data_IF_819871763907
#
_entry.id   IF_819871763907
#
_cell.length_a   1.000
_cell.length_b   1.000
_cell.length_c   1.000
_cell.angle_alpha   90.00
_cell.angle_beta   90.00
_cell.angle_gamma   90.00
#
_symmetry.space_group_name_H-M   'P 1'
#
loop_
_entity.id
_entity.type
_entity.pdbx_description
1 polymer ?
#
# COMPACT_ATOMS: atom_id res chain seq x y z
N UNK A 1 2.67 -15.35 -4.49
CA UNK A 1 2.87 -16.62 -5.49
C UNK A 1 2.05 -17.91 -5.02
N UNK A 2 0.73 -18.06 -5.00
CA UNK A 2 -0.08 -18.76 -4.84
C UNK A 2 0.25 -20.50 -5.59
N UNK A 3 1.79 -20.99 -4.95
CA UNK A 3 1.89 -22.32 -5.50
C UNK A 3 1.84 -23.54 -4.27
N UNK A 4 1.37 -24.05 -5.16
CA UNK A 4 0.91 -25.85 -4.06
C UNK A 4 2.50 -25.90 -3.29
N UNK A 5 2.72 -25.64 -2.22
CA UNK A 5 4.18 -26.31 -2.01
C UNK A 5 3.87 -27.15 -1.34
N UNK A 6 4.75 -28.61 -1.65
CA UNK A 6 4.71 -29.64 -1.40
C UNK A 6 5.72 -29.45 0.39
N UNK A 7 4.16 -29.43 0.81
CA UNK A 7 4.45 -29.02 2.37
C UNK A 7 5.70 -30.72 3.33
N UNK A 8 4.63 -31.90 2.43
CA UNK A 8 5.58 -32.49 3.22
C UNK A 8 7.25 -33.02 3.25
N UNK A 9 7.94 -32.59 1.78
CA UNK A 9 8.73 -32.11 0.85
C UNK A 9 9.33 -31.42 1.66
N UNK A 10 9.17 -30.22 2.10
CA UNK A 10 8.92 -29.10 2.85
C UNK A 10 9.90 -28.95 4.32
N UNK A 11 8.76 -30.00 5.09
CA UNK A 11 8.95 -30.79 6.18
C UNK A 11 10.38 -31.47 5.97
N UNK A 12 10.11 -32.40 5.45
CA UNK A 12 12.08 -33.48 5.20
C UNK A 12 12.50 -32.68 5.23
N UNK A 13 13.03 -31.77 4.34
CA UNK A 13 14.05 -31.18 4.67
C UNK A 13 14.27 -30.04 5.51
N UNK A 14 13.50 -29.57 6.29
CA UNK A 14 13.62 -29.27 7.52
C UNK A 14 14.15 -30.37 8.82
N UNK A 15 13.24 -31.03 8.56
CA UNK A 15 13.82 -32.17 9.22
C UNK A 15 15.81 -32.83 9.36
N UNK A 16 15.73 -32.65 8.22
CA UNK A 16 17.08 -33.39 7.70
C UNK A 16 18.18 -32.36 8.02
N UNK A 17 17.84 -31.13 8.08
CA UNK A 17 18.73 -29.89 8.23
C UNK A 17 18.78 -28.89 9.21
N UNK A 18 17.87 -29.15 9.73
CA UNK A 18 17.71 -28.61 11.12
C UNK A 18 17.26 -29.34 12.44
N UNK A 19 18.57 -28.84 13.85
CA UNK A 19 17.88 -29.61 14.84
C UNK A 19 16.62 -28.85 15.62
N UNK A 20 15.81 -29.52 15.72
CA UNK A 20 14.71 -29.09 15.92
C UNK A 20 14.80 -29.16 17.60
N UNK A 21 14.99 -30.58 18.20
CA UNK A 21 15.46 -30.63 19.42
C UNK A 21 16.05 -29.39 20.35
N UNK A 22 16.95 -28.63 19.73
CA UNK A 22 17.98 -27.76 19.54
C UNK A 22 16.98 -26.10 20.18
N UNK A 23 16.51 -26.05 18.93
CA UNK A 23 15.55 -25.02 18.28
C UNK A 23 14.54 -25.03 19.26
N UNK A 24 13.59 -26.07 19.93
CA UNK A 24 12.34 -26.13 20.96
C UNK A 24 12.06 -26.28 22.54
N UNK A 25 14.22 -26.27 22.44
CA UNK A 25 14.62 -25.76 24.00
C UNK A 25 15.31 -24.89 23.96
N UNK A 26 15.34 -24.20 23.09
CA UNK A 26 15.70 -22.93 23.12
C UNK A 26 14.17 -21.69 23.06
N UNK A 27 13.56 -22.02 22.83
CA UNK A 27 12.25 -21.70 22.45
C UNK A 27 11.73 -21.81 23.50
N UNK A 28 11.57 -22.81 24.59
CA UNK A 28 10.87 -22.80 26.03
C UNK A 28 11.27 -21.95 27.02
N UNK A 29 11.96 -20.54 26.77
CA UNK A 29 11.92 -19.61 27.68
C UNK A 29 11.08 -18.60 27.47
N UNK A 30 10.44 -18.21 28.23
CA UNK A 30 8.97 -17.43 28.59
C UNK A 30 9.68 -15.77 27.38
N UNK A 31 9.05 -15.92 26.60
CA UNK A 31 8.76 -14.39 26.13
C UNK A 31 8.47 -13.41 26.93
N UNK A 32 9.12 -12.17 27.49
CA UNK A 32 9.18 -10.97 27.57
C UNK A 32 7.78 -11.07 27.59
N UNK A 33 6.92 -10.59 28.89
CA UNK A 33 5.64 -9.98 28.55
C UNK A 33 5.49 -9.01 27.55
N UNK A 34 4.56 -8.99 26.32
CA UNK A 34 4.62 -7.43 25.82
C UNK A 34 3.74 -6.53 26.29
N UNK A 35 4.78 -5.00 25.97
CA UNK A 35 3.99 -4.14 26.91
C UNK A 35 2.56 -3.97 26.64
N UNK A 36 1.38 -3.43 27.49
CA UNK A 36 0.47 -3.50 27.44
C UNK A 36 0.44 -2.42 26.26
N UNK A 37 0.18 -2.42 24.95
CA UNK A 37 -0.02 -0.96 24.24
C UNK A 37 -1.36 -0.76 24.16
N UNK A 38 -1.18 0.55 25.06
CA UNK A 38 -2.33 1.23 25.58
C UNK A 38 -2.95 2.26 24.35
N UNK A 39 -3.05 1.63 23.08
CA UNK A 39 -4.31 1.60 22.39
C UNK A 39 -5.21 3.45 23.36
N UNK A 40 -4.80 4.70 22.66
CA UNK A 40 -6.07 5.62 23.64
C UNK A 40 -7.14 5.12 23.18
N UNK A 41 -8.18 4.85 24.64
CA UNK A 41 -9.65 5.25 24.62
C UNK A 41 -10.16 6.73 23.49
N UNK A 42 -9.32 7.12 22.63
CA UNK A 42 -9.99 7.78 21.88
C UNK A 42 -10.78 7.56 21.09
N UNK A 43 -12.38 7.90 21.02
CA UNK A 43 -13.49 7.40 20.43
C UNK A 43 -12.57 7.96 18.71
N UNK A 44 -13.37 6.68 18.06
CA UNK A 44 -12.87 7.22 16.54
C UNK A 44 -13.66 8.55 15.91
N UNK A 45 -13.36 9.21 14.96
CA UNK A 45 -13.79 10.16 14.65
C UNK A 45 -14.22 10.24 13.05
N UNK A 46 -13.08 9.81 12.88
CA UNK A 46 -12.64 8.92 10.78
C UNK A 46 -12.76 7.63 11.16
N UNK A 47 -13.15 7.08 9.68
CA UNK A 47 -13.22 5.74 9.18
C UNK A 47 -12.12 6.03 8.17
N UNK A 48 -10.92 4.94 7.91
CA UNK A 48 -10.31 4.55 6.80
C UNK A 48 -10.47 3.16 6.51
N UNK A 49 -11.30 3.35 5.47
CA UNK A 49 -10.85 1.92 4.38
C UNK A 49 -9.60 1.61 3.89
N UNK A 50 -9.16 -0.07 4.66
CA UNK A 50 -8.04 -0.55 4.11
C UNK A 50 -8.21 -1.62 3.02
N UNK A 51 -7.57 -1.30 1.85
CA UNK A 51 -7.61 -2.73 0.97
C UNK A 51 -7.07 -4.24 1.46
N UNK A 52 -7.28 -4.56 1.66
CA UNK A 52 -6.90 -6.22 2.45
C UNK A 52 -7.31 -7.13 2.12
N UNK A 53 -6.82 -7.95 0.97
CA UNK A 53 -7.37 -9.63 0.15
C UNK A 53 -5.45 -9.97 -0.48
N UNK A 54 -5.88 -11.21 -1.50
CA UNK A 54 -4.97 -11.54 -2.06
C UNK A 54 -4.22 -10.66 -2.47
N UNK A 55 -4.79 -9.00 -3.56
CA UNK A 55 -3.94 -8.64 -4.23
C UNK A 55 -3.15 -7.45 -3.57
N UNK A 56 -3.50 -7.04 -2.08
CA UNK A 56 -3.01 -6.23 -1.74
C UNK A 56 -2.84 -6.48 -0.08
N UNK A 57 -1.89 -6.97 0.07
CA UNK A 57 -1.23 -7.53 1.71
C UNK A 57 -0.56 -7.12 2.44
N UNK A 58 0.53 -6.58 1.83
CA UNK A 58 1.86 -5.70 2.41
C UNK A 58 1.26 -4.65 3.05
N UNK A 59 1.12 -4.47 4.40
CA UNK A 59 1.24 -3.36 5.48
C UNK A 59 2.20 -3.24 6.85
N UNK A 60 2.54 -2.47 7.43
CA UNK A 60 3.17 -2.28 8.38
C UNK A 60 1.69 -2.55 9.44
N UNK A 61 1.44 -2.90 10.09
CA UNK A 61 0.95 -3.27 11.57
C UNK A 61 0.85 -1.98 12.40
N UNK A 62 2.14 -1.21 12.69
CA UNK A 62 2.53 -0.17 13.18
C UNK A 62 2.08 1.26 12.20
N UNK A 63 1.64 1.07 11.01
CA UNK A 63 1.03 2.45 10.12
C UNK A 63 -0.97 2.05 10.56
N UNK A 64 -0.91 1.24 10.64
CA UNK A 64 -2.28 0.83 10.92
C UNK A 64 -2.72 1.36 12.73
N UNK A 65 -2.07 1.19 13.61
CA UNK A 65 -1.78 1.26 15.07
C UNK A 65 -1.39 3.02 15.55
N UNK A 66 -0.89 3.38 13.90
CA UNK A 66 -0.85 5.18 14.10
C UNK A 66 -1.74 5.76 14.18
N UNK A 67 -2.68 4.69 12.75
CA UNK A 67 -4.03 5.46 12.25
C UNK A 67 -4.86 5.67 13.20
N UNK A 68 -4.93 4.34 14.40
CA UNK A 68 -5.86 4.33 15.31
C UNK A 68 -5.55 5.19 16.67
N UNK A 69 -4.64 5.36 16.46
CA UNK A 69 -3.93 6.48 17.76
C UNK A 69 -4.08 8.06 17.41
N UNK A 70 -3.95 8.34 16.09
CA UNK A 70 -4.36 9.41 15.56
C UNK A 70 -6.33 9.69 15.53
N UNK A 71 -7.07 8.38 15.96
CA UNK A 71 -8.17 8.89 15.84
C UNK A 71 -9.38 8.35 14.92
N UNK A 72 -8.58 7.48 13.96
CA UNK A 72 -9.09 6.67 13.10
C UNK A 72 -9.98 5.19 13.19
N UNK A 73 -10.73 4.82 12.81
CA UNK A 73 -11.25 3.69 12.66
C UNK A 73 -10.81 3.34 11.04
N UNK A 74 -10.54 1.87 11.74
CA UNK A 74 -9.48 0.56 10.16
C UNK A 74 -11.08 0.16 10.15
N UNK A 75 -11.15 0.25 8.64
CA UNK A 75 -12.60 -1.38 8.06
C UNK A 75 -11.47 -1.54 6.96
N UNK A 76 -11.50 -3.08 7.06
CA UNK A 76 -10.69 -3.67 5.96
C UNK A 76 -11.75 -4.04 5.18
N UNK A 77 -11.44 -3.66 3.75
CA UNK A 77 -12.34 -4.39 2.49
C UNK A 77 -11.83 -5.28 1.66
N UNK A 78 -12.26 -5.71 0.88
CA UNK A 78 -11.43 -6.81 -0.55
C UNK A 78 -11.70 -5.97 -1.56
N UNK A 79 -11.03 -4.91 -2.65
CA UNK A 79 -10.84 -4.91 -3.82
C UNK A 79 -11.39 -5.96 -4.94
N UNK A 80 -10.92 -7.13 -4.60
CA UNK A 80 -11.45 -8.51 -5.38
C UNK A 80 -12.68 -8.16 -5.45
N UNK A 81 -13.54 -8.41 -4.27
CA UNK A 81 -14.75 -8.66 -3.99
C UNK A 81 -15.87 -7.47 -4.07
N UNK A 82 -15.32 -6.50 -4.73
CA UNK A 82 -15.69 -5.39 -5.08
C UNK A 82 -16.74 -4.11 -4.40
N UNK A 83 -16.95 -4.48 -3.02
CA UNK A 83 -17.40 -3.46 -1.98
C UNK A 83 -16.65 -2.55 -1.63
N UNK A 84 -17.30 -1.85 -1.36
CA UNK A 84 -16.52 0.17 -1.08
C UNK A 84 -17.60 0.23 0.51
N UNK A 85 -17.15 0.14 1.86
CA UNK A 85 -17.25 0.25 2.48
C UNK A 85 -17.47 1.96 3.00
N UNK A 86 -18.47 2.39 3.75
CA UNK A 86 -18.62 3.64 3.78
C UNK A 86 -17.94 4.04 4.62
N UNK A 87 -16.44 4.93 4.37
CA UNK A 87 -15.03 5.68 4.86
C UNK A 87 -15.11 7.01 4.10
N UNK A 88 -14.25 7.66 5.20
CA UNK A 88 -13.72 9.15 5.14
C UNK A 88 -12.28 9.06 4.35
N UNK A 89 -11.67 7.67 3.42
CA UNK A 89 -10.51 8.14 3.13
C UNK A 89 -10.13 6.59 2.57
N UNK A 90 -9.11 6.28 2.07
CA UNK A 90 -8.97 4.63 2.10
C UNK A 90 -7.12 4.65 1.97
N UNK A 91 -6.92 3.71 1.85
CA UNK A 91 -5.42 3.05 1.94
C UNK A 91 -5.03 1.61 1.23
N UNK A 92 -4.44 1.95 0.24
CA UNK A 92 -3.75 0.58 -0.71
C UNK A 92 -2.30 0.62 -0.57
N UNK A 93 -2.26 -0.52 0.03
CA UNK A 93 -0.81 -0.63 0.23
C UNK A 93 -0.36 -1.74 -0.77
N UNK A 94 0.69 -1.82 -0.50
CA UNK A 94 1.70 -2.94 -1.48
C UNK A 94 1.10 -4.39 -1.58
N UNK A 95 1.57 -5.33 -2.05
CA UNK A 95 1.06 -6.63 -2.31
C UNK A 95 1.47 -7.37 -3.71
N UNK A 96 0.28 -8.37 -4.53
CA UNK A 96 0.51 -8.46 -5.99
C UNK A 96 -0.61 -8.40 -7.02
N UNK A 97 -0.94 -7.48 -7.13
CA UNK A 97 -2.38 -6.65 -8.12
C UNK A 97 -2.08 -7.71 -9.28
N UNK A 98 -0.92 -7.89 -9.98
CA UNK A 98 -0.71 -8.34 -11.23
C UNK A 98 -1.27 -10.15 -11.33
N UNK A 99 -0.88 -10.78 -10.04
CA UNK A 99 -1.43 -11.92 -9.98
C UNK A 99 -3.53 -11.90 -9.96
N UNK A 100 -3.52 -10.90 -9.85
CA UNK A 100 -5.23 -11.18 -9.71
C UNK A 100 -5.83 -10.09 -10.69
N UNK A 101 -5.08 -9.36 -11.59
CA UNK A 101 -5.15 -8.16 -12.59
C UNK A 101 -6.18 -8.59 -12.85
N UNK A 102 -7.22 -9.56 -13.73
CA UNK A 102 -8.09 -9.88 -14.47
C UNK A 102 -9.66 -9.83 -13.41
N UNK A 103 -9.38 -10.06 -12.49
CA UNK A 103 -10.45 -9.58 -11.51
C UNK A 103 -10.29 -8.32 -10.88
N UNK A 104 -9.27 -7.48 -10.86
CA UNK A 104 -9.42 -6.39 -10.37
C UNK A 104 -9.81 -5.25 -11.88
N UNK A 105 -9.76 -5.58 -12.71
CA UNK A 105 -10.45 -5.02 -14.07
C UNK A 105 -11.93 -5.24 -14.02
N UNK A 106 -12.49 -5.97 -13.38
CA UNK A 106 -13.83 -6.35 -13.17
C UNK A 106 -14.45 -5.90 -12.24
N UNK A 107 -13.83 -5.61 -10.97
CA UNK A 107 -14.41 -5.19 -9.72
C UNK A 107 -15.05 -3.78 -9.94
N UNK A 108 -15.88 -4.03 -8.93
CA UNK A 108 -16.76 -2.64 -8.72
C UNK A 108 -16.07 -1.56 -8.10
N UNK A 109 -15.01 -2.34 -6.91
CA UNK A 109 -14.33 -1.20 -6.56
C UNK A 109 -13.29 -0.29 -7.43
N UNK A 110 -12.76 -0.98 -8.01
CA UNK A 110 -11.61 -0.15 -9.79
C UNK A 110 -12.71 0.87 -10.56
N UNK A 111 -14.05 0.75 -11.17
CA UNK A 111 -14.58 1.49 -11.13
C UNK A 111 -15.14 2.75 -10.66
N UNK A 112 -15.18 2.96 -9.43
CA UNK A 112 -15.86 3.94 -8.79
C UNK A 112 -14.09 4.72 -7.95
N UNK A 113 -13.09 4.24 -8.00
CA UNK A 113 -11.94 4.78 -7.29
C UNK A 113 -12.10 6.08 -8.08
N UNK A 114 -12.49 6.44 -9.13
CA UNK A 114 -11.92 7.76 -10.21
C UNK A 114 -13.18 8.58 -9.23
N UNK A 115 -14.06 8.40 -9.76
CA UNK A 115 -15.03 9.13 -8.94
C UNK A 115 -14.98 9.40 -7.72
N UNK A 116 -14.37 8.76 -6.96
CA UNK A 116 -14.13 9.14 -5.47
C UNK A 116 -13.07 9.60 -4.84
N UNK A 117 -12.17 9.74 -6.01
CA UNK A 117 -11.10 10.78 -5.72
C UNK A 117 -11.64 12.20 -6.20
N UNK A 118 -12.42 11.99 -7.45
CA UNK A 118 -12.67 13.67 -7.99
C UNK A 118 -13.98 14.32 -7.19
N UNK A 119 -14.31 13.25 -6.33
CA UNK A 119 -15.43 13.99 -5.05
C UNK A 119 -14.53 14.40 -3.83
N UNK A 120 -13.19 14.19 -3.91
CA UNK A 120 -12.16 14.35 -3.31
C UNK A 120 -12.02 13.94 -1.82
N UNK A 121 -12.54 12.63 -1.85
CA UNK A 121 -11.98 11.78 -1.02
C UNK A 121 -10.38 11.36 -1.02
N UNK A 122 -9.51 11.46 -0.07
CA UNK A 122 -8.42 10.98 0.50
C UNK A 122 -7.81 9.65 -0.09
N UNK A 123 -7.14 9.32 -0.90
CA UNK A 123 -6.93 7.98 -0.95
C UNK A 123 -4.96 8.13 -1.08
N UNK A 124 -4.68 7.42 -0.28
CA UNK A 124 -2.97 7.00 -0.17
C UNK A 124 -2.78 5.25 -1.16
N UNK A 125 -1.70 5.44 -1.71
CA UNK A 125 -1.76 4.10 -2.35
C UNK A 125 0.18 3.72 -2.30
N UNK A 126 0.54 2.72 -2.23
CA UNK A 126 1.73 2.35 -2.22
C UNK A 126 2.35 1.13 -2.52
N UNK A 127 3.43 1.22 -4.02
CA UNK A 127 3.59 -0.09 -4.53
C UNK A 127 2.50 -0.61 -5.47
N UNK A 128 2.08 -1.65 -5.22
CA UNK A 128 0.69 -2.32 -5.83
C UNK A 128 -0.25 -1.25 -5.60
N UNK A 129 -0.71 -0.44 -5.15
CA UNK A 129 -1.74 0.27 -4.84
C UNK A 129 -1.67 1.19 -5.76
N UNK A 130 0.02 2.10 -6.21
CA UNK A 130 0.60 2.62 -7.12
C UNK A 130 -0.45 2.28 -8.56
N UNK A 131 0.12 0.88 -8.74
CA UNK A 131 -0.32 0.33 -9.97
C UNK A 131 -1.56 0.37 -10.07
N UNK A 132 -2.49 -0.22 -9.41
CA UNK A 132 -3.84 -0.58 -9.61
C UNK A 132 -4.18 0.81 -9.68
N UNK A 133 -4.10 1.95 -9.23
CA UNK A 133 -4.73 3.39 -9.04
C UNK A 133 -4.41 4.33 -10.27
N UNK A 134 -3.36 3.40 -11.24
CA UNK A 134 -3.21 4.18 -13.07
C UNK A 134 -4.16 3.54 -13.36
N UNK A 135 -3.54 4.31 -15.07
CA UNK A 135 -4.96 4.26 -16.00
C UNK A 135 -4.96 2.24 -16.35
N UNK A 136 -3.97 2.04 -16.39
CA UNK A 136 -4.20 0.86 -17.08
C UNK A 136 -2.30 0.32 -16.15
N UNK A 137 -2.39 -1.41 -16.50
CA UNK A 137 -1.67 -2.25 -15.92
C UNK A 137 -1.18 -3.33 -17.33
N UNK A 138 0.47 -3.32 -18.08
CA UNK A 138 0.59 -3.92 -19.06
C UNK A 138 1.26 -5.41 -18.36
N UNK A 139 1.26 -6.53 -18.81
CA UNK A 139 1.54 -7.65 -18.56
C UNK A 139 1.77 -8.60 -19.56
N UNK A 140 2.75 -9.04 -19.85
CA UNK A 140 2.98 -10.01 -20.99
C UNK A 140 1.79 -10.04 -22.27
N UNK A 141 2.27 -8.04 -22.44
CA UNK A 141 1.65 -7.67 -23.92
C UNK A 141 -0.13 -7.66 -24.00
N UNK A 142 -0.34 -7.86 -22.80
CA UNK A 142 -1.53 -7.37 -22.73
C UNK A 142 -1.99 -6.29 -21.38
N UNK A 143 -2.40 -5.04 -21.86
CA UNK A 143 -3.23 -4.66 -21.03
C UNK A 143 -4.55 -4.63 -20.61
N UNK A 144 -4.07 -4.83 -19.01
CA UNK A 144 -5.80 -4.53 -18.62
C UNK A 144 -5.80 -2.90 -17.78
N UNK A 145 -7.29 -2.24 -17.74
CA UNK A 145 -7.73 -1.13 -17.56
C UNK A 145 -7.95 -1.07 -16.09
N UNK A 146 -7.47 -0.21 -15.15
CA UNK A 146 -7.32 -0.33 -13.69
C UNK A 146 -8.00 0.89 -13.25
N UNK A 147 -8.03 1.58 -12.29
CA UNK A 147 -9.23 2.57 -11.27
C UNK A 147 -8.96 3.92 -12.52
N UNK A 148 -8.03 4.02 -13.17
CA UNK A 148 -8.12 5.49 -14.02
C UNK A 148 -8.00 6.42 -13.72
N UNK A 149 -7.68 6.39 -11.86
CA UNK A 149 -7.31 7.29 -10.82
C UNK A 149 -6.50 8.91 -11.26
N UNK A 150 -5.16 8.27 -11.46
CA UNK A 150 -3.67 8.46 -11.86
C UNK A 150 -3.54 8.28 -13.51
N UNK A 151 -3.57 9.69 -14.50
CA UNK A 151 -2.70 9.64 -15.58
C UNK A 151 -1.60 9.14 -15.96
N UNK A 152 -1.73 7.87 -16.12
CA UNK A 152 0.16 6.95 -15.95
C UNK A 152 -0.35 5.38 -16.42
N UNK A 153 0.23 4.72 -16.74
CA UNK A 153 0.07 3.27 -17.38
C UNK A 153 1.80 2.68 -16.79
N UNK A 154 1.06 1.36 -16.10
CA UNK A 154 2.40 0.90 -15.29
C UNK A 154 2.34 -0.86 -16.41
N UNK A 155 3.23 -1.10 -16.70
CA UNK A 155 3.89 -2.30 -17.03
C UNK A 155 4.66 -2.82 -16.29
N UNK A 156 4.35 -4.16 -16.32
CA UNK A 156 5.34 -5.33 -15.79
C UNK A 156 6.67 -5.30 -16.73
N UNK A 157 7.91 -5.51 -15.79
CA UNK A 157 8.95 -6.21 -16.39
C UNK A 157 9.79 -7.64 -15.59
N UNK A 158 10.49 -8.24 -16.64
CA UNK A 158 11.13 -9.28 -15.88
C UNK A 158 12.21 -8.89 -15.31
N UNK A 159 13.12 -7.91 -15.01
CA UNK A 159 14.10 -6.87 -14.20
C UNK A 159 13.57 -6.18 -13.25
N UNK A 160 14.15 -6.74 -12.13
CA UNK A 160 13.89 -6.08 -11.04
C UNK A 160 14.37 -4.46 -11.65
N UNK A 161 13.64 -3.36 -11.07
CA UNK A 161 13.45 -2.03 -11.20
C UNK A 161 13.54 -1.11 -10.07
N UNK A 162 13.24 -1.74 -8.89
CA UNK A 162 14.57 -0.92 -8.20
C UNK A 162 14.36 -1.64 -6.68
N UNK A 163 15.13 -2.05 -6.01
CA UNK A 163 15.17 -2.42 -4.22
C UNK A 163 16.38 -1.51 -3.64
N UNK A 164 15.81 -1.67 -2.42
CA UNK A 164 16.39 -0.47 -1.28
C UNK A 164 15.73 0.49 -0.32
N UNK A 165 16.65 0.83 0.42
CA UNK A 165 16.09 2.07 1.65
C UNK A 165 15.18 3.47 0.45
N UNK A 166 14.83 3.72 1.32
CA UNK A 166 14.18 5.45 -0.36
C UNK A 166 14.23 6.16 1.08
N UNK A 167 14.55 8.03 0.69
CA UNK A 167 14.00 8.49 1.30
C UNK A 167 13.99 10.27 0.67
N UNK A 168 13.13 10.66 0.83
CA UNK A 168 12.49 11.86 0.04
C UNK A 168 11.43 12.79 0.87
N UNK A 169 10.94 13.84 0.54
CA UNK A 169 10.25 15.28 0.63
C UNK A 169 8.88 15.64 0.12
N UNK A 170 8.14 15.05 0.62
CA UNK A 170 6.66 14.78 0.04
C UNK A 170 6.04 16.11 0.41
N UNK A 171 4.96 16.80 -0.69
CA UNK A 171 4.22 17.93 -0.90
C UNK A 171 2.68 17.42 -1.60
N UNK A 172 2.30 16.79 -1.10
CA UNK A 172 0.91 16.47 -1.63
C UNK A 172 -0.23 16.86 -0.95
N UNK A 173 -1.30 17.15 -1.45
CA UNK A 173 -2.73 17.40 -1.16
C UNK A 173 -2.96 17.15 0.30
N UNK A 174 -2.66 16.18 1.03
CA UNK A 174 -2.96 15.39 1.79
C UNK A 174 -2.29 14.92 3.39
N UNK A 175 -0.74 15.17 2.63
CA UNK A 175 0.11 15.28 3.90
C UNK A 175 1.55 15.96 2.80
N UNK A 176 2.64 16.40 4.12
CA UNK A 176 3.63 17.21 3.54
C UNK A 176 4.91 16.49 4.86
N UNK A 177 5.94 16.66 4.39
CA UNK A 177 7.00 16.16 5.39
C UNK A 177 7.97 15.47 4.58
N UNK A 178 9.35 14.97 5.35
CA UNK A 178 10.36 13.90 5.00
C UNK A 178 9.20 12.42 5.33
N UNK A 179 9.56 11.51 4.09
CA UNK A 179 9.26 10.42 4.13
C UNK A 179 10.35 9.51 3.98
N UNK A 180 10.22 8.35 4.79
CA UNK A 180 11.10 7.19 4.50
C UNK A 180 10.50 5.97 4.46
N UNK A 181 10.95 5.51 3.97
CA UNK A 181 10.68 4.03 3.26
C UNK A 181 11.21 3.25 2.51
N UNK A 182 10.92 2.29 1.75
CA UNK A 182 11.69 1.33 0.65
C UNK A 182 10.76 0.94 -0.49
N UNK A 183 11.99 0.71 -1.52
CA UNK A 183 10.91 0.21 -2.78
C UNK A 183 11.31 -1.33 -3.39
N UNK A 184 10.64 -1.55 -3.66
CA UNK A 184 10.81 -3.21 -4.54
C UNK A 184 9.98 -3.46 -5.16
N UNK A 185 10.01 -3.27 -6.46
CA UNK A 185 9.44 -3.70 -7.60
C UNK A 185 9.76 -3.99 -8.99
N UNK A 186 9.05 -4.55 -9.27
CA UNK A 186 9.63 -5.34 -10.95
C UNK A 186 8.77 -3.84 -12.07
N UNK A 187 7.64 -3.57 -11.93
CA UNK A 187 7.36 -2.71 -13.10
C UNK A 187 7.64 -1.47 -12.91
N UNK A 188 7.54 -1.27 -14.10
CA UNK A 188 7.89 0.94 -14.73
C UNK A 188 6.54 1.51 -14.43
N UNK A 189 6.75 2.30 -14.41
CA UNK A 189 5.13 3.12 -14.28
C UNK A 189 5.43 4.70 -15.21
N UNK A 190 4.41 4.64 -16.25
CA UNK A 190 5.28 5.51 -17.22
C UNK A 190 3.73 6.77 -16.85
N UNK A 191 4.12 8.14 -16.57
CA UNK A 191 3.37 8.88 -16.13
C UNK A 191 3.16 10.00 -17.83
N UNK A 192 1.49 10.45 -18.13
CA UNK A 192 1.72 11.63 -18.68
C UNK A 192 2.08 12.67 -18.25
N UNK A 193 2.97 13.68 -19.75
CA UNK A 193 3.63 14.42 -19.50
C UNK A 193 3.35 15.41 -18.77
N UNK A 194 2.03 15.86 -18.58
CA UNK A 194 1.40 16.87 -17.15
C UNK A 194 1.15 16.23 -15.94
N UNK A 195 1.39 14.97 -15.70
CA UNK A 195 1.34 14.40 -14.11
C UNK A 195 2.04 15.00 -13.40
N UNK A 196 1.39 15.08 -12.15
CA UNK A 196 1.99 15.75 -10.77
C UNK A 196 2.49 15.29 -9.86
N UNK A 197 3.70 15.43 -9.80
CA UNK A 197 4.30 14.34 -8.70
C UNK A 197 4.93 15.03 -7.14
N UNK A 198 4.53 14.62 -6.01
CA UNK A 198 4.67 15.48 -4.86
C UNK A 198 6.30 14.67 -4.09
N UNK A 199 6.55 13.53 -4.67
CA UNK A 199 7.65 13.65 -3.71
C UNK A 199 8.76 13.67 -4.42
N UNK A 200 10.35 14.42 -4.08
CA UNK A 200 11.60 14.70 -4.38
C UNK A 200 12.40 14.07 -3.38
N UNK A 201 12.67 12.55 -4.59
CA UNK A 201 13.54 11.92 -3.51
C UNK A 201 15.24 12.57 -3.59
N UNK A 202 15.48 12.34 -2.13
CA UNK A 202 16.75 12.16 -1.89
C UNK A 202 17.82 10.69 -1.88
N UNK A 203 17.16 9.53 -1.96
CA UNK A 203 17.18 8.06 -2.24
C UNK A 203 16.06 7.40 -2.51
N UNK A 204 16.63 6.46 -3.38
CA UNK A 204 15.82 5.97 -4.11
C UNK A 204 15.32 5.92 -5.65
N UNK A 205 14.44 5.28 -6.58
CA UNK A 205 14.30 5.25 -7.71
C UNK A 205 13.10 6.44 -8.20
N UNK A 206 12.07 6.26 -7.57
CA UNK A 206 10.64 6.71 -7.51
C UNK A 206 10.58 6.35 -8.84
N UNK A 207 9.51 7.06 -9.38
CA UNK A 207 8.43 6.61 -10.87
C UNK A 207 9.61 7.61 -11.88
N UNK A 208 10.17 8.73 -12.06
CA UNK A 208 10.59 9.24 -12.53
C UNK A 208 11.52 10.15 -12.43
N UNK A 209 12.48 10.19 -13.06
CA UNK A 209 13.43 11.51 -12.64
C UNK A 209 14.23 11.86 -10.99
N UNK A 210 14.08 11.00 -10.19
CA UNK A 210 14.29 10.80 -8.74
C UNK A 210 12.98 11.88 -8.16
N UNK A 211 11.92 11.60 -9.15
CA UNK A 211 10.14 11.94 -8.34
C UNK A 211 9.41 10.92 -7.67
N UNK A 212 8.63 10.90 -7.20
CA UNK A 212 7.29 9.60 -6.76
C UNK A 212 6.67 10.41 -6.41
N UNK A 213 5.56 9.70 -5.74
CA UNK A 213 4.43 10.39 -5.12
C UNK A 213 3.16 11.01 -6.48
N UNK A 214 2.69 10.54 -7.57
CA UNK A 214 1.68 10.97 -8.35
C UNK A 214 0.49 10.93 -7.81
N UNK A 215 -0.09 12.07 -7.86
CA UNK A 215 -1.13 12.91 -7.21
C UNK A 215 -1.71 13.26 -8.08
N UNK A 216 -3.78 13.48 -7.74
CA UNK A 216 -4.82 13.95 -8.17
C UNK A 216 -5.75 14.48 -7.42
N UNK A 217 -6.37 15.66 -7.45
CA UNK A 217 -7.01 15.86 -6.37
C UNK A 217 -6.51 15.43 -4.62
N UNK A 218 -7.07 14.83 -3.80
CA UNK A 218 -6.43 14.09 -2.56
C UNK A 218 -6.60 12.93 -2.36
N UNK A 219 -5.65 12.83 -3.97
CA UNK A 219 -4.90 11.39 -3.82
C UNK A 219 -3.60 10.94 -3.93
N UNK A 220 -3.22 10.46 -4.00
CA UNK A 220 -1.47 10.81 -4.05
C UNK A 220 -0.89 8.43 -3.56
N UNK A 221 -0.56 8.06 -4.62
CA UNK A 221 0.45 7.05 -4.64
C UNK A 221 2.01 6.97 -5.12
N UNK A 222 2.45 6.32 -4.40
CA UNK A 222 4.09 5.76 -4.66
C UNK A 222 4.48 4.71 -5.06
N UNK A 223 5.87 4.54 -5.23
CA UNK A 223 6.84 3.04 -5.16
C UNK A 223 6.84 2.83 -4.33
N UNK A 224 7.15 3.91 -3.11
CA UNK A 224 7.65 3.71 -1.99
C UNK A 224 6.73 3.12 -1.02
N UNK A 225 7.43 1.81 -0.44
CA UNK A 225 6.23 1.63 1.30
C UNK A 225 6.97 2.41 2.35
N UNK A 226 6.25 3.56 2.41
CA UNK A 226 6.26 4.59 3.61
C UNK A 226 6.66 3.61 5.12
N UNK A 227 7.96 3.91 6.08
CA UNK A 227 7.61 3.51 7.22
C UNK A 227 7.22 4.19 8.47
N UNK A 228 6.51 3.76 9.00
CA UNK A 228 5.25 4.55 9.93
C UNK A 228 5.57 5.34 10.77
N UNK A 229 7.28 5.23 11.04
CA UNK A 229 7.74 5.85 11.95
C UNK A 229 8.11 7.30 10.90
N UNK A 230 7.90 7.86 9.66
CA UNK A 230 8.28 9.26 8.87
C UNK A 230 6.74 9.77 8.18
N UNK A 231 5.99 8.70 8.10
CA UNK A 231 5.22 8.74 7.55
C UNK A 231 3.76 9.80 8.30
N UNK A 232 3.54 10.79 7.42
CA UNK A 232 2.67 12.07 8.69
C UNK A 232 1.35 11.57 8.49
N UNK A 233 1.09 11.05 9.21
CA UNK A 233 0.06 10.46 9.69
C UNK A 233 -1.13 10.84 10.30
N UNK A 234 -0.90 12.14 10.96
CA UNK A 234 -2.22 13.35 11.28
C UNK A 234 -2.52 14.21 10.10
N UNK A 235 -1.66 14.77 9.42
CA UNK A 235 -2.05 15.11 7.93
C UNK A 235 -2.99 13.93 7.66
N UNK A 236 -2.97 12.93 7.18
CA UNK A 236 -3.46 12.12 6.33
C UNK A 236 -4.95 11.92 7.07
N UNK A 237 -5.23 11.38 8.22
CA UNK A 237 -6.06 11.71 8.99
C UNK A 237 -7.26 12.43 9.19
N UNK A 238 -6.24 14.06 9.14
CA UNK A 238 -7.20 15.31 9.44
C UNK A 238 -7.11 15.15 8.12
N UNK A 239 -6.95 15.30 6.64
CA UNK A 239 -7.46 14.90 5.51
C UNK A 239 -9.05 14.22 5.59
N UNK A 240 -9.14 13.08 5.87
CA UNK A 240 -10.18 12.15 6.52
C UNK A 240 -11.12 13.09 7.07
N UNK A 241 -10.87 13.75 7.96
CA UNK A 241 -11.78 14.56 9.09
C UNK A 241 -12.97 15.19 7.98
N UNK A 242 -11.31 16.19 7.06
CA UNK A 242 -12.29 17.21 6.06
C UNK A 242 -12.77 16.94 5.38
N UNK A 243 -12.62 15.58 4.36
CA UNK A 243 -13.37 15.22 3.48
C UNK A 243 -15.07 14.85 4.19
N UNK A 244 -15.28 14.40 5.39
CA UNK A 244 -16.49 13.40 6.60
C UNK A 244 -16.99 15.01 6.25
N UNK A 245 -16.68 16.18 7.09
CA UNK A 245 -17.17 17.31 7.63
C UNK A 245 -17.82 18.09 6.54
N UNK A 246 -18.12 17.55 4.38
CA UNK A 246 -18.32 18.24 3.43
C UNK A 246 -20.13 17.30 3.47
#
# INVERSE_FOLDING_TARGET
>A
DERDYDLEKLGNFIEENVDLDTVLSLAKEPLPAAPEECIPDKEADVTIGVAMDSAFCFYYQDMLDSFRRAGAEIKFFSPLEGDIPDVDGMYFGGGYPELHIAELEKSRTTHKLKDLSADGMPIYGECGGLQYLCTSYEIEERVYKLADLFPAETVMTKKLQALGYTKGQADSPIFRGEVRGHEFHYSVTDCASDSRLAYTMERGKGIVDGMDGIYEHNSVASYMHAHPGSFPVDDFVNSCRKYKQR
#
